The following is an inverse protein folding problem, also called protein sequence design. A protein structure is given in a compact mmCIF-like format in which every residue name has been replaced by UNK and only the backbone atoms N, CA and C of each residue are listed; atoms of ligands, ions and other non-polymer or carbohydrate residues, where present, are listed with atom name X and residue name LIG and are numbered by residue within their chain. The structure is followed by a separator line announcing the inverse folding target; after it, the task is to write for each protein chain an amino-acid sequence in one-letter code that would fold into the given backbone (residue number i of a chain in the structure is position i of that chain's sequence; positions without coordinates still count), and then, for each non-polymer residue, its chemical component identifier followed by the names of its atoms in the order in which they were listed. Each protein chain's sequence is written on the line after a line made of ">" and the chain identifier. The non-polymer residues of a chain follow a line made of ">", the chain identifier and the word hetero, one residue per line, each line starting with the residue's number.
data_IF_509266976159
#
_entry.id   IF_509266976159
#
_cell.length_a   1.000
_cell.length_b   1.000
_cell.length_c   1.000
_cell.angle_alpha   90.00
_cell.angle_beta   90.00
_cell.angle_gamma   90.00
#
_symmetry.space_group_name_H-M   'P 1'
#
loop_
_entity.id
_entity.type
_entity.pdbx_description
1 polymer ?
#
# COMPACT_ATOMS: atom_id res chain seq x y z
N UNK A 1 -5.00 10.95 -13.50
CA UNK A 1 -3.83 10.24 -12.54
C UNK A 1 -2.42 10.22 -13.49
N UNK A 2 -1.48 10.49 -12.74
CA UNK A 2 -0.09 9.72 -13.49
C UNK A 2 0.04 8.78 -13.68
N UNK A 3 0.60 8.30 -15.26
CA UNK A 3 0.83 6.47 -15.56
C UNK A 3 1.83 6.06 -14.75
N UNK A 4 2.74 6.33 -14.16
CA UNK A 4 3.48 5.93 -12.72
C UNK A 4 2.73 5.82 -11.91
N UNK A 5 1.96 6.44 -11.39
CA UNK A 5 0.99 6.26 -10.11
C UNK A 5 0.08 5.17 -10.81
N UNK A 6 -0.28 5.13 -11.81
CA UNK A 6 -1.14 4.07 -11.33
C UNK A 6 -0.73 2.81 -12.24
N UNK A 7 0.54 2.22 -12.17
CA UNK A 7 1.28 1.40 -12.29
C UNK A 7 1.69 0.87 -11.19
N UNK A 8 1.69 1.76 -10.31
CA UNK A 8 2.47 1.67 -8.75
C UNK A 8 0.97 0.58 -7.99
N UNK A 9 -0.33 1.26 -8.06
CA UNK A 9 -1.28 0.93 -8.26
C UNK A 9 -1.89 0.08 -8.59
N UNK A 10 -1.94 -0.69 -10.12
CA UNK A 10 -1.91 -2.05 -10.43
C UNK A 10 -1.16 -2.87 -10.00
N UNK A 11 0.23 -2.60 -9.81
CA UNK A 11 0.89 -3.60 -9.47
C UNK A 11 0.83 -3.99 -8.11
N UNK A 12 -0.04 -2.78 -7.01
CA UNK A 12 -0.26 -3.18 -5.64
C UNK A 12 -1.75 -3.94 -5.40
N UNK A 13 -2.35 -4.13 -6.12
CA UNK A 13 -3.48 -4.30 -7.02
C UNK A 13 -3.62 -5.98 -7.13
N UNK A 14 -2.94 -6.06 -8.04
CA UNK A 14 -2.38 -7.18 -9.06
C UNK A 14 -1.82 -8.39 -7.33
N UNK A 15 -1.47 -7.84 -6.27
CA UNK A 15 -0.79 -8.69 -5.38
C UNK A 15 -1.69 -8.97 -4.37
N UNK A 16 -2.24 -7.47 -3.79
CA UNK A 16 -3.75 -7.67 -2.83
C UNK A 16 -4.76 -6.87 -3.71
N UNK A 17 -5.98 -7.87 -4.17
CA UNK A 17 -6.89 -7.92 -4.97
C UNK A 17 -8.11 -7.09 -4.33
N UNK A 18 -8.91 -6.21 -4.77
CA UNK A 18 -9.96 -5.34 -4.44
C UNK A 18 -11.11 -6.43 -3.81
N UNK A 19 -11.20 -7.83 -4.07
CA UNK A 19 -12.25 -8.45 -4.51
C UNK A 19 -11.57 -9.19 -3.36
N UNK A 20 -12.78 -10.25 -2.48
CA UNK A 20 -12.29 -11.24 -1.66
C UNK A 20 -12.44 -12.29 -2.18
N UNK A 21 -11.81 -13.56 -1.54
CA UNK A 21 -11.91 -14.77 -2.37
C UNK A 21 -13.51 -15.52 -1.82
N UNK A 22 -13.76 -16.53 -2.66
CA UNK A 22 -15.07 -17.14 -2.51
C UNK A 22 -15.05 -17.85 -0.71
N UNK A 23 -14.57 -17.39 0.00
CA UNK A 23 -14.90 -17.35 1.12
C UNK A 23 -15.19 -16.17 1.87
N UNK A 24 -15.24 -15.21 1.32
CA UNK A 24 -15.24 -13.79 2.07
C UNK A 24 -14.21 -12.99 2.41
N UNK A 25 -13.21 -13.68 2.67
CA UNK A 25 -11.96 -13.22 2.73
C UNK A 25 -10.57 -12.50 1.99
N UNK A 26 -10.05 -12.01 2.44
CA UNK A 26 -9.14 -10.90 2.12
C UNK A 26 -8.10 -12.17 1.79
N UNK A 27 -6.86 -11.84 0.45
CA UNK A 27 -5.90 -12.83 0.39
C UNK A 27 -4.73 -11.86 -0.05
N UNK A 28 -3.58 -12.77 -0.69
CA UNK A 28 -2.71 -12.47 -1.63
C UNK A 28 -2.69 -12.99 -2.46
N UNK A 29 -2.21 -12.36 -3.56
CA UNK A 29 -1.90 -13.72 -4.56
C UNK A 29 -0.41 -13.99 -4.40
N UNK A 30 0.64 -12.84 -3.99
CA UNK A 30 2.12 -13.14 -3.86
C UNK A 30 2.39 -12.48 -2.05
N UNK A 31 2.44 -13.43 -1.05
CA UNK A 31 2.74 -12.53 -0.21
C UNK A 31 4.10 -11.68 -0.26
N UNK A 32 5.29 -12.71 -1.01
CA UNK A 32 6.73 -12.23 -0.95
C UNK A 32 6.81 -10.56 -0.41
N UNK A 33 6.31 -9.75 -1.23
CA UNK A 33 6.67 -8.32 -0.45
C UNK A 33 5.28 -7.81 0.16
N UNK A 34 4.51 -8.63 1.12
CA UNK A 34 3.49 -8.18 2.18
C UNK A 34 4.11 -8.24 3.68
N UNK A 35 5.10 -9.66 3.31
CA UNK A 35 5.42 -10.31 4.66
C UNK A 35 6.09 -8.94 5.40
N UNK A 36 7.02 -8.32 5.20
CA UNK A 36 8.13 -7.76 5.34
C UNK A 36 6.44 -6.38 6.39
N UNK A 37 5.42 -5.89 5.82
CA UNK A 37 4.73 -5.29 6.72
C UNK A 37 4.07 -6.11 7.85
N UNK A 38 4.18 -7.34 7.68
CA UNK A 38 3.27 -8.35 9.08
C UNK A 38 3.86 -7.96 10.21
N UNK A 39 3.39 -8.16 11.27
CA UNK A 39 3.92 -8.66 12.74
C UNK A 39 4.74 -10.58 12.31
N UNK A 40 6.21 -10.83 12.86
CA UNK A 40 6.48 -11.40 12.59
C UNK A 40 6.29 -12.20 11.18
N UNK A 41 6.49 -11.26 9.60
CA UNK A 41 5.93 -11.99 8.69
C UNK A 41 5.13 -12.74 8.53
N UNK A 42 3.95 -12.30 9.12
CA UNK A 42 2.40 -13.36 9.24
C UNK A 42 1.45 -12.01 9.72
N UNK A 43 0.26 -12.55 8.41
CA UNK A 43 -0.45 -11.55 7.99
C UNK A 43 -1.56 -12.34 8.40
N UNK A 44 -2.08 -13.01 9.35
CA UNK A 44 -3.47 -14.12 9.51
C UNK A 44 -4.94 -12.99 9.51
N UNK A 45 -5.16 -12.54 10.13
CA UNK A 45 -6.38 -11.56 10.06
C UNK A 45 -6.47 -10.60 9.12
N UNK A 46 -7.88 -10.47 8.53
CA UNK A 46 -8.13 -9.64 7.43
C UNK A 46 -7.82 -8.18 7.47
N UNK A 47 -7.43 -7.50 8.84
CA UNK A 47 -7.12 -5.96 9.12
C UNK A 47 -5.58 -6.45 9.21
N UNK A 48 -4.92 -7.58 9.33
CA UNK A 48 -3.40 -7.70 9.35
C UNK A 48 -3.10 -7.64 7.60
N UNK A 49 -4.11 -8.08 6.93
CA UNK A 49 -3.64 -7.97 5.36
C UNK A 49 -3.99 -7.16 5.03
N UNK A 50 -5.00 -6.13 5.19
CA UNK A 50 -5.32 -4.74 4.74
C UNK A 50 -3.87 -3.87 4.82
N UNK A 51 -4.15 -3.80 6.66
CA UNK A 51 -2.56 -3.08 7.16
C UNK A 51 -1.13 -3.51 6.37
N UNK A 52 -1.13 -4.37 6.15
CA UNK A 52 0.07 -4.85 5.01
C UNK A 52 -0.10 -3.83 3.46
N UNK A 53 -1.04 -4.37 2.90
CA UNK A 53 -1.48 -3.83 1.71
C UNK A 53 -1.53 -2.21 1.52
N UNK A 54 -2.12 -1.27 2.34
CA UNK A 54 -1.81 0.16 2.81
C UNK A 54 -0.57 0.01 3.03
N UNK A 55 0.49 0.12 3.85
CA UNK A 55 1.74 -0.14 4.18
C UNK A 55 2.44 -0.05 2.88
N UNK A 56 2.64 -1.35 1.92
CA UNK A 56 3.26 -1.62 0.82
C UNK A 56 2.75 -0.85 -0.56
N UNK A 57 1.64 -0.65 -0.56
CA UNK A 57 1.00 0.83 -1.14
C UNK A 57 1.43 2.11 -1.19
N UNK A 58 1.93 2.37 0.34
CA UNK A 58 2.37 3.91 0.56
C UNK A 58 3.93 3.40 0.22
N UNK A 59 4.88 2.46 0.55
CA UNK A 59 6.19 2.43 0.18
C UNK A 59 6.14 2.39 -1.63
N UNK A 60 5.41 1.70 -2.22
CA UNK A 60 5.48 2.15 -4.00
C UNK A 60 4.90 3.26 -4.25
N UNK A 61 4.53 4.15 -3.80
CA UNK A 61 4.44 5.36 -4.05
C UNK A 61 5.27 6.63 -2.98
N UNK A 62 5.61 6.08 -2.20
CA UNK A 62 6.74 6.97 -0.79
C UNK A 62 7.59 6.83 -0.78
N UNK A 63 8.23 5.19 -1.22
CA UNK A 63 9.37 4.83 -0.52
C UNK A 63 9.50 4.54 0.60
N UNK A 64 11.25 4.30 0.81
CA UNK A 64 11.40 4.05 2.29
C UNK A 64 11.12 5.31 3.52
N UNK A 65 10.91 5.24 4.93
CA UNK A 65 11.04 6.52 5.79
C UNK A 65 12.63 7.05 5.66
N UNK A 66 13.68 5.72 4.83
CA UNK A 66 14.55 6.87 4.77
C UNK A 66 14.79 7.73 3.24
N UNK A 67 13.75 7.40 2.56
CA UNK A 67 13.63 8.37 1.23
C UNK A 67 13.78 9.50 1.64
N UNK A 68 12.63 9.64 2.77
CA UNK A 68 12.23 10.83 3.18
C UNK A 68 13.53 12.07 4.32
N UNK A 69 14.06 11.11 4.18
CA UNK A 69 15.40 12.07 5.14
C UNK A 69 16.12 13.30 4.34
N UNK A 70 16.42 12.90 2.95
CA UNK A 70 16.86 14.07 1.96
C UNK A 70 16.38 15.37 1.71
N UNK A 71 15.30 15.94 2.12
CA UNK A 71 14.64 16.81 1.99
C UNK A 71 13.64 16.92 2.87
N UNK A 72 13.72 17.67 4.05
CA UNK A 72 12.21 18.32 4.64
C UNK A 72 10.96 18.77 3.99
N UNK A 73 10.82 19.63 3.10
CA UNK A 73 10.33 19.83 1.94
C UNK A 73 9.45 18.98 1.31
N UNK A 74 10.44 18.11 1.14
CA UNK A 74 9.82 17.12 -0.29
C UNK A 74 9.27 16.18 0.59
N UNK A 75 9.63 16.00 1.45
CA UNK A 75 8.67 14.82 2.47
C UNK A 75 7.40 15.24 2.93
N UNK A 76 7.05 16.50 3.54
CA UNK A 76 5.68 17.22 3.41
C UNK A 76 5.00 17.46 1.94
N UNK A 77 5.70 17.67 1.05
CA UNK A 77 5.09 17.28 -0.68
C UNK A 77 4.42 16.15 -0.85
N UNK A 78 5.31 14.92 -0.44
CA UNK A 78 4.97 13.51 -0.87
C UNK A 78 3.57 13.31 0.43
N UNK A 79 3.89 13.22 1.48
CA UNK A 79 2.79 13.74 2.03
C UNK A 79 1.67 14.17 1.89
N UNK A 80 1.42 15.42 1.22
CA UNK A 80 0.49 15.78 1.07
C UNK A 80 -0.20 15.37 0.18
N UNK A 81 0.50 14.84 -1.24
CA UNK A 81 0.09 13.97 -1.92
C UNK A 81 -0.85 12.49 -1.34
N UNK A 82 -0.13 11.82 -0.45
CA UNK A 82 -0.14 11.11 0.42
C UNK A 82 -1.91 11.20 0.76
N UNK A 83 -2.12 12.41 1.66
CA UNK A 83 -3.27 12.71 2.28
C UNK A 83 -4.59 12.56 1.11
N UNK A 84 -4.08 13.48 -0.21
CA UNK A 84 -5.10 13.19 -0.92
C UNK A 84 -5.43 11.96 -1.92
N UNK A 85 -3.98 10.84 -2.00
CA UNK A 85 -4.11 9.85 -1.99
C UNK A 85 -5.02 8.84 -1.33
N UNK A 86 -5.17 8.86 0.00
CA UNK A 86 -6.11 8.18 0.70
C UNK A 86 -7.75 8.80 0.75
N UNK A 87 -7.93 10.48 0.95
CA UNK A 87 -9.23 10.54 0.66
C UNK A 87 -9.65 10.28 -0.92
N UNK A 88 -8.94 10.12 -2.02
CA UNK A 88 -9.26 9.34 -3.12
C UNK A 88 -9.47 7.66 -3.17
N UNK A 89 -8.96 7.16 -2.56
CA UNK A 89 -9.05 5.71 -1.83
C UNK A 89 -10.26 5.40 -1.45
N UNK A 90 -10.93 6.60 -0.59
CA UNK A 90 -11.92 5.85 0.76
C UNK A 90 -13.29 6.86 -0.17
N UNK A 91 -13.36 7.29 -1.01
CA UNK A 91 -14.40 8.35 -1.55
C UNK A 91 -14.70 7.30 -2.85
N UNK A 92 -14.51 6.55 -3.20
CA UNK A 92 -15.13 5.86 -4.29
C UNK A 92 -15.11 4.30 -3.55
#
# INVERSE_FOLDING_TARGET
>A
MNDYVCRRFLLVRNWFPDQLNSEGKYYFNDDKNFKEYCNNKICNTDLEKINAGCLLLFNQFFGSSTSFKYNYVYAIKKSNNAAYFVNVIILD
#
